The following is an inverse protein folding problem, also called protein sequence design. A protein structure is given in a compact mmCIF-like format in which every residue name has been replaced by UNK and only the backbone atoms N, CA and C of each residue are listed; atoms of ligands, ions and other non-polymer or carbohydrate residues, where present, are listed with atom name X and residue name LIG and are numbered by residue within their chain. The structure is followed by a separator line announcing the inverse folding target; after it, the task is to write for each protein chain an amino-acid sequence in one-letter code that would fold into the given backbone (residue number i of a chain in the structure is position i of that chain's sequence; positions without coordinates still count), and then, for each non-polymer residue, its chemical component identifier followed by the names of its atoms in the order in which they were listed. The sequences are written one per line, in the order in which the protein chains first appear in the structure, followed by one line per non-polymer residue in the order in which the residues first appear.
data_IF_490875827511
#
_entry.id   IF_490875827511
#
_cell.length_a   1.000
_cell.length_b   1.000
_cell.length_c   1.000
_cell.angle_alpha   90.00
_cell.angle_beta   90.00
_cell.angle_gamma   90.00
#
_symmetry.space_group_name_H-M   'P 1'
#
loop_
_entity.id
_entity.type
_entity.pdbx_description
1 polymer ?
#
# COMPACT_ATOMS: atom_id res chain seq x y z
N UNK A 1 -2.24 -12.69 2.56
CA UNK A 1 -1.19 -11.99 2.31
C UNK A 1 -0.80 -10.99 2.71
N UNK A 2 -0.11 -10.89 3.42
CA UNK A 2 0.56 -8.96 3.36
C UNK A 2 2.49 -9.18 2.74
N UNK A 3 2.11 -7.84 2.04
CA UNK A 3 3.70 -7.28 1.40
C UNK A 3 3.88 -6.30 2.80
N UNK A 4 4.93 -6.00 2.76
CA UNK A 4 5.44 -4.80 3.73
C UNK A 4 6.60 -3.93 2.53
N UNK A 5 5.90 -2.76 2.90
CA UNK A 5 6.86 -1.34 2.07
C UNK A 5 7.12 -1.00 2.59
N UNK A 6 8.91 -0.35 2.60
CA UNK A 6 9.14 1.47 3.44
C UNK A 6 10.02 1.93 2.34
N UNK A 7 9.17 2.98 2.88
CA UNK A 7 9.22 4.59 2.26
C UNK A 7 10.14 4.94 1.94
N UNK A 8 11.08 6.06 1.56
CA UNK A 8 12.42 6.71 1.69
C UNK A 8 12.36 7.95 3.21
N UNK A 9 10.83 8.01 3.68
CA UNK A 9 10.66 8.57 4.87
C UNK A 9 11.20 8.19 6.38
N UNK A 10 11.50 6.76 5.78
CA UNK A 10 11.65 5.55 6.97
C UNK A 10 9.94 4.96 7.08
N UNK A 11 8.77 4.95 6.58
CA UNK A 11 7.65 5.07 7.16
C UNK A 11 7.55 3.16 6.59
N UNK A 12 6.86 2.30 7.51
CA UNK A 12 6.51 1.30 6.87
C UNK A 12 5.57 0.74 6.73
N UNK A 13 4.89 0.22 5.88
CA UNK A 13 3.01 0.24 5.33
C UNK A 13 3.10 -1.32 5.18
N UNK A 14 2.07 -1.86 5.64
CA UNK A 14 1.46 -3.24 5.27
C UNK A 14 0.77 -3.03 4.58
N UNK A 15 0.76 -3.75 3.24
CA UNK A 15 -0.43 -3.95 2.32
C UNK A 15 -1.01 -5.38 1.90
N UNK A 16 -2.47 -5.77 1.48
CA UNK A 16 -2.61 -6.52 1.31
C UNK A 16 -3.79 -6.47 0.56
N UNK A 17 -3.86 -7.84 0.14
CA UNK A 17 -5.50 -8.11 -0.98
C UNK A 17 -6.61 -8.48 -0.35
N UNK A 18 -7.82 -7.84 -0.14
CA UNK A 18 -8.95 -8.10 0.62
C UNK A 18 -9.98 -8.17 -1.18
N UNK A 19 -10.23 -9.46 -1.35
CA UNK A 19 -11.01 -9.68 -2.38
C UNK A 19 -10.22 -8.74 -3.56
N UNK A 20 -11.24 -8.11 -3.92
CA UNK A 20 -10.95 -7.36 -5.12
C UNK A 20 -10.31 -5.92 -4.85
N UNK A 21 -10.05 -5.75 -3.60
CA UNK A 21 -9.75 -4.06 -3.17
C UNK A 21 -7.90 -4.17 -2.59
N UNK A 22 -7.82 -3.70 -1.81
CA UNK A 22 -6.15 -3.52 -1.40
C UNK A 22 -7.23 -2.60 -0.29
N UNK A 23 -6.01 -3.32 1.08
CA UNK A 23 -5.87 -2.69 2.31
C UNK A 23 -4.46 -2.42 2.94
N UNK A 24 -4.31 -1.02 3.60
CA UNK A 24 -2.73 -0.54 3.36
C UNK A 24 -2.85 0.08 4.99
N UNK A 25 -1.85 -0.19 5.94
CA UNK A 25 -2.11 0.01 7.30
C UNK A 25 -0.75 0.14 7.66
N UNK A 26 -0.04 1.17 8.74
CA UNK A 26 1.28 1.32 9.02
C UNK A 26 1.45 0.24 10.72
N UNK A 27 2.47 -0.41 10.52
CA UNK A 27 2.43 -1.52 11.68
C UNK A 27 2.26 -1.20 12.77
N UNK A 28 1.43 -1.64 13.57
CA UNK A 28 0.82 -1.54 15.24
C UNK A 28 0.03 0.00 14.92
N UNK A 29 -0.29 0.29 14.01
CA UNK A 29 -1.45 1.49 14.14
C UNK A 29 -2.74 0.92 14.98
N UNK A 30 -3.54 2.14 15.97
CA UNK A 30 -4.59 1.59 16.39
C UNK A 30 -5.59 2.04 15.32
N UNK A 31 -5.37 2.76 14.28
CA UNK A 31 -6.24 2.89 12.95
C UNK A 31 -6.28 1.50 12.62
N UNK A 32 -7.99 1.91 12.17
CA UNK A 32 -8.30 1.12 11.16
C UNK A 32 -7.67 0.84 9.62
N UNK A 33 -7.53 -0.08 9.37
CA UNK A 33 -6.62 -0.53 7.57
C UNK A 33 -7.72 0.22 6.48
N UNK A 34 -6.80 1.27 5.89
CA UNK A 34 -7.26 2.11 4.83
C UNK A 34 -7.43 1.28 3.34
N UNK A 35 -8.75 1.29 2.90
CA UNK A 35 -9.18 0.04 1.82
C UNK A 35 -9.30 0.70 0.83
N UNK A 36 -8.90 0.31 -0.27
CA UNK A 36 -9.06 1.48 -1.74
C UNK A 36 -9.22 0.21 -2.76
N UNK A 37 -9.62 1.01 -3.85
CA UNK A 37 -9.37 -0.08 -5.19
C UNK A 37 -7.68 -0.04 -5.60
N UNK A 38 -7.25 -0.83 -6.42
CA UNK A 38 -6.24 -0.69 -6.53
C UNK A 38 -5.46 0.20 -7.77
N UNK A 39 -6.61 1.08 -7.88
CA UNK A 39 -5.91 2.75 -8.93
C UNK A 39 -5.27 3.61 -7.83
N UNK A 40 -6.26 3.35 -6.58
CA UNK A 40 -5.91 4.39 -5.86
C UNK A 40 -4.81 4.32 -4.90
N UNK A 41 -4.50 2.79 -4.87
CA UNK A 41 -3.12 2.60 -3.85
C UNK A 41 -2.11 3.48 -3.46
N UNK A 42 -1.70 4.00 -4.41
CA UNK A 42 -0.58 4.98 -4.22
C UNK A 42 -0.79 6.47 -3.85
N UNK A 43 -2.39 6.72 -3.47
CA UNK A 43 -2.51 8.00 -2.55
C UNK A 43 -2.77 7.31 -0.99
N UNK A 44 -3.25 6.14 -1.07
CA UNK A 44 -3.14 5.54 0.23
C UNK A 44 -2.11 5.19 0.40
N UNK A 45 -1.04 4.68 -0.25
CA UNK A 45 0.64 4.54 0.52
C UNK A 45 1.28 6.74 0.58
N UNK A 46 1.10 7.25 -0.28
CA UNK A 46 0.96 8.65 -0.11
C UNK A 46 0.67 9.29 1.08
N UNK A 47 -0.71 8.66 1.85
CA UNK A 47 -1.33 9.50 3.30
C UNK A 47 -0.74 8.82 4.10
N UNK A 48 -0.39 7.54 4.40
CA UNK A 48 0.28 6.33 5.05
C UNK A 48 1.74 6.63 5.22
N UNK A 49 2.55 7.18 4.12
CA UNK A 49 4.05 7.24 4.25
C UNK A 49 4.07 9.08 4.62
N UNK A 50 2.88 9.26 4.91
CA UNK A 50 3.41 11.09 4.73
C UNK A 50 4.08 12.08 3.79
N UNK A 51 4.30 11.25 2.40
CA UNK A 51 4.43 11.75 1.13
C UNK A 51 3.53 12.72 0.51
N UNK A 52 4.19 13.97 -0.07
CA UNK A 52 3.56 15.06 -0.87
C UNK A 52 3.64 14.66 -2.35
N UNK A 53 2.22 14.97 -2.57
CA UNK A 53 1.69 14.03 -4.11
C UNK A 53 1.93 15.18 -4.84
N UNK A 54 1.75 16.34 -4.62
CA UNK A 54 2.11 17.66 -5.46
C UNK A 54 3.80 17.54 -5.52
N UNK A 55 5.24 17.19 -4.98
CA UNK A 55 6.14 17.05 -4.91
C UNK A 55 6.39 15.44 -5.91
N UNK A 56 7.23 15.76 -7.17
CA UNK A 56 6.99 15.20 -8.35
C UNK A 56 8.16 13.79 -7.76
N UNK A 57 8.80 13.58 -7.26
CA UNK A 57 10.02 12.73 -6.19
C UNK A 57 8.75 11.74 -5.60
N UNK A 58 8.26 12.08 -4.17
CA UNK A 58 7.25 11.48 -3.97
C UNK A 58 6.15 10.72 -4.32
N UNK A 59 5.97 11.67 -5.61
CA UNK A 59 4.82 10.91 -6.00
C UNK A 59 4.99 9.57 -6.60
N UNK A 60 6.29 10.08 -7.45
CA UNK A 60 7.04 9.12 -8.40
C UNK A 60 7.08 7.37 -7.19
N UNK A 61 7.35 8.10 -6.45
CA UNK A 61 7.70 6.60 -5.11
C UNK A 61 6.86 6.15 -4.53
N UNK A 62 5.35 6.92 -4.51
CA UNK A 62 3.95 6.07 -4.15
C UNK A 62 4.24 5.18 -5.09
N UNK A 63 4.15 5.62 -6.59
CA UNK A 63 3.17 5.27 -7.83
C UNK A 63 4.15 3.86 -7.61
N UNK A 64 5.37 4.18 -7.88
CA UNK A 64 6.40 2.93 -8.12
C UNK A 64 6.36 1.60 -6.40
N UNK A 65 6.21 2.34 -5.30
CA UNK A 65 6.00 1.26 -4.40
C UNK A 65 3.90 0.54 -4.61
N UNK A 66 3.62 1.41 -5.07
CA UNK A 66 1.64 0.53 -5.43
C UNK A 66 2.38 -0.15 -6.46
N UNK A 67 3.10 -0.01 -7.68
CA UNK A 67 3.10 -0.74 -8.67
C UNK A 67 3.69 -2.31 -8.06
N UNK A 68 4.49 -2.09 -7.13
CA UNK A 68 5.60 -3.39 -6.29
C UNK A 68 4.49 -4.10 -5.73
N UNK A 69 3.96 -3.55 -4.95
CA UNK A 69 2.61 -4.09 -4.03
C UNK A 69 1.55 -5.06 -5.04
N UNK A 70 1.56 -4.27 -5.79
CA UNK A 70 0.28 -5.08 -7.05
C UNK A 70 0.89 -5.87 -7.54
N UNK A 71 1.99 -6.37 -7.99
CA UNK A 71 2.72 -7.30 -8.53
C UNK A 71 3.38 -8.48 -7.39
N UNK A 72 3.89 -7.78 -6.34
CA UNK A 72 3.79 -8.97 -5.31
C UNK A 72 2.97 -9.54 -5.07
N UNK A 73 1.90 -8.98 -4.92
CA UNK A 73 0.22 -9.67 -4.31
C UNK A 73 -0.35 -10.14 -5.64
N UNK A 74 0.07 -10.03 -6.62
CA UNK A 74 -0.92 -10.76 -8.14
C UNK A 74 -0.22 -11.98 -8.40
N UNK A 75 0.96 -12.02 -7.57
CA UNK A 75 2.03 -13.18 -7.62
C UNK A 75 1.72 -13.99 -6.60
N UNK A 76 0.79 -13.83 -5.60
CA UNK A 76 0.34 -14.50 -4.42
C UNK A 76 -0.79 -15.46 -4.51
N UNK A 77 -1.03 -16.57 -4.59
CA UNK A 77 -2.51 -16.74 -4.40
C UNK A 77 -3.23 -16.38 -3.62
N UNK A 78 -4.72 -15.62 -4.29
CA UNK A 78 -5.59 -15.56 -3.46
C UNK A 78 -6.06 -16.08 -2.16
N UNK A 79 -5.74 -15.82 -1.21
CA UNK A 79 -6.37 -16.44 0.08
C UNK A 79 -7.94 -16.32 0.03
N UNK A 80 -8.72 -17.13 -0.24
CA UNK A 80 -9.93 -17.16 0.12
C UNK A 80 -9.88 -18.06 1.39
N UNK A 81 -9.72 -16.58 2.41
CA UNK A 81 -10.47 -17.19 3.78
C UNK A 81 -11.93 -18.34 3.99
N UNK A 82 -11.49 -18.99 4.79
CA UNK A 82 -12.62 -19.89 5.24
C UNK A 82 -13.37 -19.14 5.74
#
# INVERSE_FOLDING_TARGET
MTVTLTTSTGAKILVWREKDMFAALRPGASAEAQICLGIDLFEVIADLAGLDLDERAQSAEATRLAGEARQRLASMPIQRRP
#
